data_IF_920471553152
#
_entry.id   IF_920471553152
#
_cell.length_a   1.000
_cell.length_b   1.000
_cell.length_c   1.000
_cell.angle_alpha   90.00
_cell.angle_beta   90.00
_cell.angle_gamma   90.00
#
_symmetry.space_group_name_H-M   'P 1'
#
loop_
_entity.id
_entity.type
_entity.pdbx_description
1 polymer ?
#
# COMPACT_ATOMS: atom_id res chain seq x y z
N UNK A 1 2.57 28.06 9.26
CA UNK A 1 3.36 26.66 9.51
C UNK A 1 2.66 26.19 10.67
N UNK A 2 2.22 24.71 10.23
CA UNK A 2 1.32 24.12 11.30
C UNK A 2 2.97 23.80 12.65
N UNK A 3 2.49 24.38 13.51
CA UNK A 3 3.27 24.12 15.11
C UNK A 3 3.12 23.13 16.08
N UNK A 4 2.20 22.12 15.64
CA UNK A 4 1.97 21.19 16.39
C UNK A 4 3.11 20.50 16.93
N UNK A 5 3.48 19.87 17.85
CA UNK A 5 4.24 18.99 18.52
C UNK A 5 4.09 17.30 17.86
N UNK A 6 4.83 16.83 17.36
CA UNK A 6 4.97 15.05 16.89
C UNK A 6 5.80 14.43 18.13
N UNK A 7 4.86 13.26 18.76
CA UNK A 7 6.09 12.17 19.64
C UNK A 7 6.11 11.37 18.98
N UNK A 8 7.39 10.63 18.79
CA UNK A 8 7.62 9.47 18.29
C UNK A 8 8.55 9.07 19.56
N UNK A 9 7.97 7.20 19.63
CA UNK A 9 8.20 6.11 20.48
C UNK A 9 8.95 5.39 19.70
N UNK A 10 10.51 4.72 20.17
CA UNK A 10 10.97 3.82 19.46
C UNK A 10 12.11 3.30 20.66
N UNK A 11 11.89 1.63 20.43
CA UNK A 11 13.20 1.24 20.59
C UNK A 11 14.21 0.46 20.44
N UNK A 12 14.31 0.71 19.19
CA UNK A 12 15.42 0.53 18.27
C UNK A 12 16.21 2.25 17.95
N UNK A 13 15.59 3.34 17.96
CA UNK A 13 15.95 4.28 17.79
C UNK A 13 16.44 5.66 18.98
N UNK A 14 17.52 5.88 18.86
CA UNK A 14 17.71 7.32 19.90
C UNK A 14 17.80 8.29 19.87
N UNK A 15 18.32 9.21 19.57
CA UNK A 15 18.43 10.86 19.57
C UNK A 15 19.24 10.96 18.19
N UNK A 16 19.47 10.11 17.42
CA UNK A 16 20.58 10.11 16.18
C UNK A 16 19.14 11.41 15.44
N UNK A 17 20.08 12.23 14.57
CA UNK A 17 19.68 12.95 13.61
C UNK A 17 19.88 12.10 12.47
N UNK A 18 18.85 12.50 11.32
CA UNK A 18 19.07 12.70 9.87
C UNK A 18 18.79 13.81 8.69
N UNK A 19 19.41 13.58 7.59
CA UNK A 19 18.96 14.45 6.85
C UNK A 19 17.66 14.00 5.57
N UNK A 20 16.70 14.26 6.05
CA UNK A 20 14.74 14.33 4.70
C UNK A 20 15.32 15.17 3.93
N UNK A 21 14.93 15.35 2.77
CA UNK A 21 14.48 15.64 1.65
C UNK A 21 12.77 16.38 2.14
N UNK A 22 12.93 17.56 1.96
CA UNK A 22 11.75 18.27 1.78
C UNK A 22 10.78 19.11 0.86
N UNK A 23 10.12 18.70 0.18
CA UNK A 23 9.44 19.52 -0.92
C UNK A 23 8.71 20.89 -0.11
N UNK A 24 9.24 22.19 -0.49
CA UNK A 24 8.51 23.89 -0.28
C UNK A 24 7.51 24.00 -1.09
N UNK A 25 7.11 25.31 -0.56
CA UNK A 25 5.59 25.49 -1.29
C UNK A 25 5.86 25.98 -2.30
N UNK A 26 6.91 26.43 -2.50
CA UNK A 26 7.44 27.23 -4.02
C UNK A 26 8.09 25.98 -5.24
N UNK A 27 7.51 24.64 -4.56
CA UNK A 27 8.22 23.51 -5.33
C UNK A 27 9.55 23.50 -5.64
N UNK A 28 10.68 23.92 -4.90
CA UNK A 28 11.81 23.51 -4.14
C UNK A 28 11.40 22.41 -3.71
N UNK A 29 12.90 21.96 -3.42
CA UNK A 29 13.36 20.80 -2.72
C UNK A 29 14.59 21.25 -1.64
N UNK A 30 14.17 21.30 -0.69
CA UNK A 30 15.18 21.68 0.46
C UNK A 30 15.37 19.91 1.64
N UNK A 31 16.72 20.02 1.75
CA UNK A 31 16.87 19.06 2.51
C UNK A 31 16.98 19.70 3.95
N UNK A 32 16.65 19.43 5.08
CA UNK A 32 16.42 19.69 6.58
C UNK A 32 17.02 18.67 7.78
N UNK A 33 17.22 18.63 8.69
CA UNK A 33 17.52 17.87 9.36
C UNK A 33 16.17 17.61 10.11
N UNK A 34 15.91 15.90 10.61
CA UNK A 34 15.13 15.48 11.06
C UNK A 34 15.52 14.56 12.44
N UNK A 35 14.49 13.74 13.40
CA UNK A 35 15.45 13.05 13.99
C UNK A 35 15.11 11.41 12.97
N UNK A 36 15.81 10.70 13.36
CA UNK A 36 16.31 9.44 12.50
C UNK A 36 15.08 8.57 12.87
N UNK A 37 14.56 8.49 13.85
CA UNK A 37 13.15 7.83 13.76
C UNK A 37 12.18 8.40 13.15
N UNK A 38 11.54 9.67 12.72
CA UNK A 38 10.73 10.22 11.99
C UNK A 38 11.13 9.95 10.82
N UNK A 39 12.45 9.70 10.09
CA UNK A 39 13.17 9.51 8.70
C UNK A 39 12.40 7.90 8.57
N UNK A 40 12.96 6.85 9.63
CA UNK A 40 12.57 5.53 9.31
C UNK A 40 10.61 5.47 9.38
N UNK A 41 10.22 5.88 10.48
CA UNK A 41 8.67 5.93 10.17
C UNK A 41 8.12 6.63 9.17
N UNK A 42 8.59 7.56 8.49
CA UNK A 42 8.15 8.13 6.92
C UNK A 42 8.30 7.24 5.78
N UNK A 43 9.63 6.57 6.23
CA UNK A 43 10.13 5.10 5.14
C UNK A 43 8.99 4.25 4.50
N UNK A 44 8.84 3.67 5.99
CA UNK A 44 8.10 2.40 5.87
C UNK A 44 6.18 2.78 6.81
N UNK A 45 6.53 3.70 6.98
CA UNK A 45 4.32 3.82 7.47
C UNK A 45 3.67 3.85 5.69
N UNK A 46 2.45 3.90 5.71
CA UNK A 46 1.61 3.60 5.30
C UNK A 46 1.25 2.46 4.31
N UNK A 47 2.18 1.30 4.80
CA UNK A 47 1.94 -0.32 3.98
C UNK A 47 0.41 -0.69 3.90
N UNK A 48 -0.37 0.43 5.08
CA UNK A 48 -1.84 -0.12 5.01
C UNK A 48 -2.49 0.34 4.17
N UNK A 49 -2.36 1.95 4.03
CA UNK A 49 -3.19 2.77 3.10
C UNK A 49 -2.64 2.45 1.94
N UNK A 50 -1.56 2.02 1.57
CA UNK A 50 -0.99 1.18 -0.03
C UNK A 50 -1.75 -0.10 0.11
N UNK A 51 -2.13 -1.07 0.87
CA UNK A 51 -3.21 -2.00 0.61
C UNK A 51 -4.32 -1.74 -0.24
N UNK A 52 -5.08 -0.86 0.72
CA UNK A 52 -6.07 -0.44 0.62
C UNK A 52 -6.10 0.46 -0.53
N UNK A 53 -5.30 0.91 -0.50
CA UNK A 53 -5.59 1.66 -2.27
C UNK A 53 -5.49 0.81 -3.44
N UNK A 54 -4.43 -0.89 -2.91
CA UNK A 54 -4.35 -0.90 -4.47
C UNK A 54 -6.02 -2.39 -4.21
N UNK A 55 -6.68 -2.10 -3.40
CA UNK A 55 -8.25 -2.90 -3.63
C UNK A 55 -8.86 -1.90 -4.57
N UNK A 56 -8.88 -1.50 -5.54
CA UNK A 56 -9.25 -0.86 -6.03
C UNK A 56 -10.70 -0.92 -6.56
N UNK A 57 -10.00 -2.24 -7.28
CA UNK A 57 -11.31 -3.49 -8.46
C UNK A 57 -12.34 -3.96 -7.87
N UNK A 58 -12.70 -3.89 -6.51
CA UNK A 58 -13.27 -4.73 -5.37
C UNK A 58 -13.90 -3.89 -5.13
N UNK A 59 -14.81 -2.88 -6.28
CA UNK A 59 -16.34 -2.06 -5.96
C UNK A 59 -17.16 -2.92 -4.89
N UNK A 60 -17.65 -2.25 -3.89
CA UNK A 60 -18.82 -2.44 -2.84
C UNK A 60 -19.81 -2.34 -3.95
N UNK A 61 -20.26 -3.64 -3.56
CA UNK A 61 -21.75 -4.09 -4.15
C UNK A 61 -22.63 -3.40 -3.61
N UNK A 62 -23.71 -2.92 -3.72
CA UNK A 62 -25.30 -2.96 -2.87
C UNK A 62 -25.09 -4.56 -2.40
N UNK A 63 -25.68 -5.08 -0.91
CA UNK A 63 -25.99 -6.14 -0.79
C UNK A 63 -27.04 -6.12 0.55
N UNK A 64 -28.03 -6.74 0.95
CA UNK A 64 -29.11 -6.67 2.34
C UNK A 64 -28.12 -7.82 2.73
N UNK A 65 -27.17 -8.15 2.97
CA UNK A 65 -26.35 -9.03 3.93
C UNK A 65 -25.25 -7.98 4.35
N UNK A 66 -24.76 -8.09 5.33
CA UNK A 66 -23.34 -7.53 5.62
C UNK A 66 -22.01 -7.92 5.53
N UNK A 67 -22.35 -9.22 5.45
CA UNK A 67 -21.10 -10.11 5.48
C UNK A 67 -20.80 -10.18 4.03
N UNK A 68 -21.67 -9.95 2.76
CA UNK A 68 -21.11 -9.54 1.61
C UNK A 68 -20.38 -9.18 0.99
N UNK A 69 -19.66 -7.81 2.12
CA UNK A 69 -18.78 -6.87 1.69
C UNK A 69 -17.38 -7.54 2.05
N UNK A 70 -17.33 -8.30 3.40
CA UNK A 70 -16.38 -8.43 4.04
C UNK A 70 -15.79 -9.64 2.97
N UNK A 71 -17.15 -10.64 2.33
CA UNK A 71 -16.47 -11.30 1.60
C UNK A 71 -15.82 -10.81 0.37
N UNK A 72 -16.66 -9.96 -0.16
CA UNK A 72 -15.71 -8.87 -1.35
C UNK A 72 -14.48 -8.51 -0.71
N UNK A 73 -14.19 -7.85 0.39
CA UNK A 73 -12.91 -7.34 0.55
C UNK A 73 -11.94 -8.33 0.78
N UNK A 74 -11.89 -9.88 0.95
CA UNK A 74 -11.20 -11.17 1.23
C UNK A 74 -10.65 -11.21 -0.11
N UNK A 75 -11.73 -11.41 -1.42
CA UNK A 75 -11.20 -11.66 -2.19
C UNK A 75 -10.19 -10.85 -2.97
N UNK A 76 -10.79 -9.55 -2.92
CA UNK A 76 -10.20 -8.48 -3.40
C UNK A 76 -8.62 -8.24 -2.77
N UNK A 77 -8.55 -8.50 -1.52
CA UNK A 77 -6.75 -8.65 -0.85
C UNK A 77 -5.97 -10.02 -1.17
N UNK A 78 -6.87 -11.14 -1.50
CA UNK A 78 -6.20 -12.37 -2.03
C UNK A 78 -5.38 -12.03 -3.05
N UNK A 79 -6.18 -11.33 -4.23
CA UNK A 79 -5.92 -11.21 -5.28
C UNK A 79 -4.81 -10.14 -5.67
N UNK A 80 -4.70 -8.87 -4.56
CA UNK A 80 -3.78 -8.22 -4.49
C UNK A 80 -2.42 -9.29 -3.97
N UNK A 81 -2.54 -9.56 -3.21
CA UNK A 81 -1.22 -10.74 -2.49
C UNK A 81 -0.93 -11.61 -3.57
N UNK A 82 -1.67 -12.25 -4.48
CA UNK A 82 -1.37 -13.08 -5.62
C UNK A 82 -0.78 -12.23 -6.39
N UNK A 83 -1.49 -11.16 -7.16
CA UNK A 83 -0.30 -10.19 -8.00
C UNK A 83 0.89 -10.19 -7.57
N UNK A 84 0.94 -9.46 -5.70
CA UNK A 84 2.73 -9.32 -5.33
C UNK A 84 3.37 -10.64 -5.70
N UNK A 85 2.90 -12.01 -5.03
CA UNK A 85 3.57 -13.19 -5.52
C UNK A 85 4.17 -13.75 -6.72
N UNK A 86 3.01 -13.00 -7.77
CA UNK A 86 3.39 -13.27 -9.37
C UNK A 86 4.12 -12.26 -9.34
N UNK A 87 4.65 -11.39 -9.28
CA UNK A 87 5.41 -10.73 -9.35
C UNK A 87 6.76 -10.81 -8.69
N UNK A 88 6.64 -11.22 -7.72
CA UNK A 88 8.29 -11.61 -6.85
C UNK A 88 8.78 -12.76 -7.25
N UNK A 89 8.26 -14.17 -8.26
CA UNK A 89 8.39 -15.32 -8.75
C UNK A 89 8.85 -14.75 -10.12
N UNK A 90 8.55 -13.81 -10.46
CA UNK A 90 8.50 -13.61 -12.16
C UNK A 90 8.76 -12.25 -12.54
N UNK A 91 10.10 -11.75 -12.01
CA UNK A 91 10.01 -10.48 -11.78
C UNK A 91 9.93 -10.00 -13.20
N UNK A 92 10.63 -10.44 -13.87
CA UNK A 92 10.58 -10.41 -15.83
C UNK A 92 9.20 -10.17 -16.56
N UNK A 93 8.23 -10.99 -15.11
CA UNK A 93 6.53 -10.43 -16.02
C UNK A 93 5.73 -10.10 -15.21
N UNK A 94 5.86 -8.15 -14.90
CA UNK A 94 5.26 -8.12 -14.24
C UNK A 94 4.11 -7.45 -14.99
N UNK A 95 2.98 -7.92 -14.54
CA UNK A 95 0.93 -7.87 -14.51
C UNK A 95 0.83 -6.68 -13.51
N UNK A 96 0.27 -6.26 -14.30
CA UNK A 96 -0.47 -4.70 -13.63
C UNK A 96 -1.47 -5.57 -12.85
N UNK A 97 -2.30 -4.81 -11.71
CA UNK A 97 -3.42 -5.58 -11.14
C UNK A 97 -4.22 -6.07 -11.92
N UNK A 98 -5.05 -4.92 -12.60
CA UNK A 98 -6.33 -5.26 -13.46
C UNK A 98 -5.92 -6.51 -15.01
N UNK A 99 -4.84 -6.20 -14.91
CA UNK A 99 -4.13 -7.41 -16.22
C UNK A 99 -4.46 -8.79 -15.53
N UNK A 100 -3.58 -8.87 -14.36
CA UNK A 100 -3.71 -10.18 -13.43
C UNK A 100 -5.35 -10.40 -13.21
N UNK A 101 -5.88 -9.68 -13.06
CA UNK A 101 -7.47 -10.17 -12.47
C UNK A 101 -8.12 -10.68 -14.00
N UNK A 102 -7.85 -10.15 -14.93
CA UNK A 102 -8.37 -10.11 -16.29
C UNK A 102 -8.11 -11.98 -16.57
N UNK A 103 -6.70 -12.34 -16.44
CA UNK A 103 -6.50 -13.75 -16.59
C UNK A 103 -7.15 -14.23 -15.90
N UNK A 104 -7.05 -13.98 -14.16
CA UNK A 104 -7.64 -15.20 -13.27
C UNK A 104 -8.60 -15.32 -13.79
N UNK A 105 -9.66 -14.67 -14.24
CA UNK A 105 -11.20 -14.64 -14.31
C UNK A 105 -11.41 -15.14 -15.36
N UNK A 106 -10.71 -14.98 -16.57
CA UNK A 106 -11.04 -15.74 -17.71
C UNK A 106 -10.61 -17.34 -17.52
N UNK A 107 -9.14 -17.67 -17.06
CA UNK A 107 -8.79 -19.08 -16.20
C UNK A 107 -10.14 -19.38 -15.64
N UNK A 108 -10.42 -19.06 -14.61
CA UNK A 108 -11.86 -19.26 -13.96
C UNK A 108 -12.86 -19.52 -14.39
N UNK A 109 -13.37 -18.97 -15.53
CA UNK A 109 -14.37 -19.28 -16.15
C UNK A 109 -14.29 -20.39 -17.58
N UNK A 110 -12.77 -20.53 -17.89
CA UNK A 110 -12.53 -21.17 -18.66
C UNK A 110 -12.65 -22.88 -18.18
N UNK A 111 -12.55 -23.06 -16.83
CA UNK A 111 -12.26 -24.04 -16.47
C UNK A 111 -13.78 -25.43 -16.75
N UNK A 112 -13.12 -26.69 -16.99
CA UNK A 112 -14.55 -27.24 -17.02
C UNK A 112 -14.85 -27.60 -15.67
N UNK A 113 -16.40 -27.77 -15.61
CA UNK A 113 -17.37 -28.41 -14.81
C UNK A 113 -17.57 -29.95 -14.28
#
# INVERSE_FOLDING_TARGET
>A
MDSKALLFASNYHGTEAASVRRNNYDGSASVITSPQVAKYYNDHMGGVDLSDQKRTYGRDRKSLKWWHRHFGGFVDLTLCNAQLLHILLHPEEKLPLLEFWRRFVRELVSMPQ
#
